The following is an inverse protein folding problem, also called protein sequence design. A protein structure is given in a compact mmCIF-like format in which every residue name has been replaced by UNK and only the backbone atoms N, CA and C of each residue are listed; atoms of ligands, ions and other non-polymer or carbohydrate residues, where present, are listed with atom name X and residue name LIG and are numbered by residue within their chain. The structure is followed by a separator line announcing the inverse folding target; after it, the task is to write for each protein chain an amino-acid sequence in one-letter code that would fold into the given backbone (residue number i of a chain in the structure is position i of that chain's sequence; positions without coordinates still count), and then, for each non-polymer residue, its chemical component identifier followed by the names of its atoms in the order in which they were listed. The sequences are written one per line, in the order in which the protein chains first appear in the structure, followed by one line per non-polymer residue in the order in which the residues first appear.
data_IF_141226232154
#
_entry.id   IF_141226232154
#
_cell.length_a   1.000
_cell.length_b   1.000
_cell.length_c   1.000
_cell.angle_alpha   90.00
_cell.angle_beta   90.00
_cell.angle_gamma   90.00
#
_symmetry.space_group_name_H-M   'P 1'
#
loop_
_entity.id
_entity.type
_entity.pdbx_description
1 polymer ?
#
# COMPACT_ATOMS: atom_id res chain seq x y z
N UNK A 1 38.37 -11.48 -56.02
CA UNK A 1 37.15 -11.65 -54.07
C UNK A 1 36.55 -10.90 -53.89
N UNK A 2 34.93 -11.66 -53.74
CA UNK A 2 33.55 -11.00 -54.16
C UNK A 2 33.31 -11.54 -52.73
N UNK A 3 33.00 -10.60 -51.93
CA UNK A 3 32.63 -10.62 -50.87
C UNK A 3 30.83 -10.61 -50.54
N UNK A 4 30.34 -12.11 -50.26
CA UNK A 4 28.98 -12.00 -49.91
C UNK A 4 28.30 -11.70 -48.47
N UNK A 5 27.74 -11.03 -48.42
CA UNK A 5 27.21 -10.42 -46.77
C UNK A 5 26.07 -11.74 -46.70
N UNK A 6 25.63 -12.31 -45.47
CA UNK A 6 24.41 -13.11 -45.14
C UNK A 6 23.85 -12.22 -44.12
N UNK A 7 22.88 -11.91 -44.53
CA UNK A 7 22.23 -10.98 -43.36
C UNK A 7 21.26 -12.38 -42.93
N UNK A 8 21.44 -12.54 -41.80
CA UNK A 8 20.73 -12.83 -40.67
C UNK A 8 19.63 -12.49 -39.77
N UNK A 9 18.23 -12.47 -40.55
CA UNK A 9 16.96 -11.64 -39.52
C UNK A 9 17.14 -12.84 -38.33
N UNK A 10 17.09 -11.46 -37.42
CA UNK A 10 17.26 -12.19 -35.69
C UNK A 10 15.68 -11.41 -35.21
N UNK A 11 14.29 -12.80 -35.40
CA UNK A 11 13.31 -11.97 -34.91
C UNK A 11 13.28 -11.88 -33.05
N UNK A 12 13.50 -10.14 -32.98
CA UNK A 12 12.95 -10.19 -31.60
C UNK A 12 11.16 -10.61 -31.16
N UNK A 13 11.23 -11.67 -30.75
CA UNK A 13 9.92 -11.89 -29.86
C UNK A 13 9.96 -11.27 -28.27
N UNK A 14 9.19 -10.23 -28.52
CA UNK A 14 8.81 -8.94 -27.62
C UNK A 14 7.95 -10.00 -26.74
N UNK A 15 8.33 -10.53 -25.49
CA UNK A 15 6.86 -11.39 -24.15
C UNK A 15 7.43 -10.35 -23.49
N UNK A 16 6.26 -9.74 -23.52
CA UNK A 16 5.65 -8.63 -23.07
C UNK A 16 4.87 -8.89 -21.17
N UNK A 17 6.12 -9.46 -20.70
CA UNK A 17 5.31 -10.21 -18.96
C UNK A 17 4.66 -9.20 -18.98
N UNK A 18 4.02 -9.29 -18.60
CA UNK A 18 2.63 -8.23 -17.69
C UNK A 18 2.70 -8.84 -16.73
N UNK A 19 3.40 -8.19 -15.47
CA UNK A 19 3.81 -8.29 -13.99
C UNK A 19 2.49 -8.39 -13.15
N UNK A 20 1.36 -9.11 -13.24
CA UNK A 20 0.13 -8.81 -12.20
C UNK A 20 0.79 -8.60 -10.63
N UNK A 21 0.55 -7.15 -10.36
CA UNK A 21 0.38 -6.49 -8.88
C UNK A 21 -0.29 -7.70 -7.87
N UNK A 22 -0.15 -8.72 -7.31
CA UNK A 22 -0.61 -9.39 -6.73
C UNK A 22 -1.09 -8.75 -5.16
N UNK A 23 -2.24 -8.37 -5.17
CA UNK A 23 -2.61 -7.88 -3.70
C UNK A 23 -2.43 -8.73 -2.30
N UNK A 24 -1.76 -8.69 -1.61
CA UNK A 24 -1.09 -9.36 -0.40
C UNK A 24 -2.35 -9.61 0.37
N UNK A 25 -2.13 -10.69 -0.08
CA UNK A 25 -3.24 -11.72 0.75
C UNK A 25 -2.60 -12.28 2.63
N UNK A 26 -3.79 -13.18 2.90
CA UNK A 26 -3.94 -13.97 3.90
C UNK A 26 -2.17 -15.24 3.84
N UNK A 27 -2.25 -15.86 2.48
CA UNK A 27 -0.85 -16.48 1.67
C UNK A 27 0.01 -15.73 1.97
N UNK A 28 0.03 -14.41 2.11
CA UNK A 28 1.61 -13.39 2.27
C UNK A 28 2.17 -13.45 3.57
N UNK A 29 0.29 -13.22 4.77
CA UNK A 29 1.12 -13.11 5.87
C UNK A 29 1.74 -14.47 6.50
N UNK A 30 0.84 -15.63 5.69
CA UNK A 30 1.27 -17.22 6.47
C UNK A 30 2.90 -17.51 5.92
N UNK A 31 3.23 -17.20 4.65
CA UNK A 31 4.55 -17.43 4.20
C UNK A 31 5.41 -16.52 5.05
N UNK A 32 5.49 -15.23 5.32
CA UNK A 32 6.43 -14.17 5.94
C UNK A 32 6.41 -14.91 7.41
N UNK A 33 5.64 -15.45 8.09
CA UNK A 33 5.68 -16.12 9.42
C UNK A 33 6.56 -17.41 9.14
N UNK A 34 6.02 -18.08 8.43
CA UNK A 34 6.76 -19.38 8.39
C UNK A 34 8.48 -19.11 7.94
N UNK A 35 8.44 -17.90 7.05
CA UNK A 35 9.83 -17.52 7.04
C UNK A 35 10.64 -17.10 8.12
N UNK A 36 10.06 -16.34 8.71
CA UNK A 36 10.26 -15.94 9.80
C UNK A 36 10.48 -16.89 10.96
N UNK A 37 9.55 -17.86 11.09
CA UNK A 37 10.00 -19.20 11.70
C UNK A 37 11.26 -20.18 11.50
N UNK A 38 11.27 -20.09 9.81
CA UNK A 38 12.78 -20.97 9.42
C UNK A 38 13.68 -20.10 9.73
N UNK A 39 14.02 -18.62 9.97
CA UNK A 39 14.65 -17.92 10.18
C UNK A 39 15.34 -17.84 12.21
N UNK A 40 14.23 -17.86 12.64
CA UNK A 40 14.30 -18.38 13.77
C UNK A 40 15.32 -19.69 14.49
N UNK A 41 14.85 -20.66 13.32
CA UNK A 41 14.96 -21.84 14.21
C UNK A 41 16.57 -21.99 13.46
N UNK A 42 17.16 -21.44 12.20
CA UNK A 42 18.35 -21.17 11.58
C UNK A 42 19.35 -20.16 12.50
N UNK A 43 18.57 -18.95 13.58
CA UNK A 43 19.74 -18.66 14.28
C UNK A 43 19.82 -19.29 15.44
N UNK A 44 18.71 -20.00 16.18
CA UNK A 44 18.75 -20.73 17.18
C UNK A 44 20.07 -21.87 16.71
N UNK A 45 20.53 -22.68 16.26
CA UNK A 45 21.55 -23.28 15.75
C UNK A 45 22.69 -22.80 15.26
N UNK A 46 22.71 -21.69 15.02
CA UNK A 46 23.80 -20.96 14.40
C UNK A 46 24.44 -19.53 15.04
N UNK A 47 23.59 -18.85 15.65
CA UNK A 47 23.56 -17.38 16.12
C UNK A 47 23.96 -16.49 15.10
N UNK A 48 24.71 -15.64 15.80
CA UNK A 48 25.62 -14.83 14.89
C UNK A 48 26.06 -14.90 13.16
N UNK A 49 26.52 -15.98 13.60
CA UNK A 49 27.05 -16.56 12.18
C UNK A 49 25.60 -17.30 10.75
N UNK A 50 24.76 -17.10 11.72
CA UNK A 50 23.37 -16.69 10.43
C UNK A 50 23.07 -15.71 9.87
N UNK A 51 24.04 -14.75 10.13
CA UNK A 51 24.01 -13.08 9.59
C UNK A 51 24.32 -13.34 8.03
N UNK A 52 25.59 -14.04 7.81
CA UNK A 52 25.61 -14.43 6.46
C UNK A 52 25.04 -15.24 5.40
N UNK A 53 24.16 -16.38 6.00
CA UNK A 53 22.66 -16.04 4.65
C UNK A 53 22.02 -15.71 5.03
N UNK A 54 21.42 -14.71 5.76
CA UNK A 54 20.53 -13.56 6.08
C UNK A 54 20.67 -12.71 5.01
N UNK A 55 22.02 -12.11 4.66
CA UNK A 55 22.80 -11.03 3.71
C UNK A 55 22.77 -11.57 2.10
N UNK A 56 22.38 -12.59 2.16
CA UNK A 56 22.38 -13.00 0.40
C UNK A 56 21.07 -13.80 -0.42
N UNK A 57 20.98 -13.42 -1.64
CA UNK A 57 19.80 -14.10 -2.39
C UNK A 57 20.18 -16.01 -1.77
N UNK A 58 19.03 -15.98 -1.63
CA UNK A 58 18.95 -17.67 -0.95
C UNK A 58 17.87 -17.87 -0.21
N UNK A 59 17.72 -19.05 0.71
CA UNK A 59 16.58 -19.52 0.80
C UNK A 59 15.74 -18.55 1.98
N UNK A 60 16.33 -17.57 3.01
CA UNK A 60 16.25 -16.69 3.39
C UNK A 60 15.26 -15.42 2.81
N UNK A 61 15.06 -15.48 1.15
CA UNK A 61 14.36 -14.72 0.65
C UNK A 61 13.43 -14.84 -0.67
N UNK A 62 11.80 -14.63 -0.35
CA UNK A 62 11.49 -15.55 -1.03
C UNK A 62 10.34 -14.38 -1.26
N UNK A 63 10.38 -14.24 -2.99
CA UNK A 63 9.69 -13.03 -4.03
C UNK A 63 10.22 -11.52 -2.93
N UNK A 64 9.49 -11.01 -2.59
CA UNK A 64 9.57 -9.77 -1.95
C UNK A 64 9.84 -9.94 -0.03
N UNK A 65 9.55 -10.61 0.11
CA UNK A 65 10.12 -11.21 1.75
C UNK A 65 11.45 -11.82 1.62
N UNK A 66 12.05 -11.06 2.49
CA UNK A 66 13.30 -11.46 3.32
C UNK A 66 13.41 -11.32 4.62
N UNK A 67 14.36 -11.85 5.21
CA UNK A 67 15.22 -11.84 6.92
C UNK A 67 15.55 -10.26 6.95
N UNK A 68 15.54 -9.71 7.79
CA UNK A 68 16.68 -8.53 8.19
C UNK A 68 16.82 -8.90 9.74
N UNK A 69 18.19 -8.02 10.11
CA UNK A 69 17.95 -8.63 11.93
C UNK A 69 18.49 -6.50 11.85
N UNK A 70 18.40 -6.26 13.53
CA UNK A 70 18.52 -5.09 14.04
C UNK A 70 19.22 -5.71 15.53
N UNK A 71 19.43 -5.25 16.01
CA UNK A 71 20.19 -5.54 17.52
C UNK A 71 19.40 -4.24 18.82
N UNK A 72 19.10 -4.62 19.48
CA UNK A 72 18.55 -3.85 20.39
C UNK A 72 18.90 -1.72 20.27
N UNK A 73 20.18 -2.00 19.82
CA UNK A 73 20.27 -0.90 19.29
C UNK A 73 19.71 0.22 18.49
N UNK A 74 19.17 -0.58 18.01
CA UNK A 74 18.88 -0.29 16.24
C UNK A 74 19.88 -0.30 15.25
N UNK A 75 21.13 -1.12 15.61
CA UNK A 75 21.90 -1.16 13.95
C UNK A 75 21.63 -2.39 13.33
N UNK A 76 21.69 -2.12 12.07
CA UNK A 76 21.25 -3.33 11.27
C UNK A 76 22.52 -4.09 10.99
N UNK A 77 22.41 -5.53 11.17
CA UNK A 77 23.10 -6.65 11.25
C UNK A 77 23.32 -7.62 10.08
N UNK A 78 22.17 -7.47 9.74
CA UNK A 78 21.94 -8.63 8.41
C UNK A 78 21.15 -7.95 7.65
N UNK A 79 20.82 -8.11 6.34
CA UNK A 79 19.05 -8.27 5.65
C UNK A 79 19.32 -8.48 4.54
N UNK A 80 18.19 -9.15 3.71
CA UNK A 80 17.92 -10.07 2.28
C UNK A 80 17.81 -8.73 1.29
N UNK A 81 17.20 -7.86 1.74
CA UNK A 81 16.65 -6.89 0.86
C UNK A 81 17.55 -5.40 0.45
N UNK A 82 16.57 -4.43 0.63
CA UNK A 82 17.59 -3.00 0.16
C UNK A 82 18.01 -2.53 1.60
N UNK A 83 17.71 -2.58 2.81
CA UNK A 83 18.04 -2.43 3.70
C UNK A 83 19.96 -3.13 4.00
N UNK A 84 20.15 -3.98 3.18
CA UNK A 84 21.49 -4.21 3.28
C UNK A 84 22.31 -3.23 3.05
N UNK A 85 22.15 -2.30 2.45
CA UNK A 85 23.07 -1.11 2.44
C UNK A 85 22.66 0.08 3.38
N UNK A 86 22.17 -0.62 4.70
CA UNK A 86 22.51 -0.28 6.16
C UNK A 86 22.83 -1.09 7.25
N UNK A 87 23.54 -2.04 6.75
CA UNK A 87 24.08 -2.77 8.12
C UNK A 87 25.48 -2.24 8.24
N UNK A 88 25.44 -2.31 9.26
CA UNK A 88 26.40 -1.58 10.60
C UNK A 88 26.12 -0.79 11.01
N UNK A 89 24.81 0.18 10.44
CA UNK A 89 23.99 1.61 10.53
C UNK A 89 23.31 1.66 11.52
N UNK A 90 23.11 2.55 12.43
CA UNK A 90 21.75 2.57 13.72
C UNK A 90 20.89 2.94 12.37
N UNK A 91 19.98 2.43 12.36
CA UNK A 91 18.63 2.49 11.76
C UNK A 91 17.65 3.64 11.55
N UNK A 92 17.73 3.84 13.12
CA UNK A 92 16.85 5.16 13.68
C UNK A 92 17.33 6.66 12.95
N UNK A 93 18.30 6.46 12.48
CA UNK A 93 19.08 7.66 11.93
C UNK A 93 18.74 8.29 10.72
N UNK A 94 18.23 7.24 9.68
CA UNK A 94 17.66 7.16 8.61
C UNK A 94 15.87 7.40 8.55
N UNK A 95 15.45 6.71 9.51
CA UNK A 95 13.77 6.75 9.81
C UNK A 95 13.00 8.39 9.98
N UNK A 96 12.26 8.57 9.67
CA UNK A 96 11.44 9.95 9.67
C UNK A 96 10.82 9.84 11.38
N UNK A 97 10.45 10.84 11.83
CA UNK A 97 10.08 11.21 12.91
C UNK A 97 8.91 10.03 13.69
N UNK A 98 7.92 10.02 13.16
CA UNK A 98 7.01 9.09 13.40
C UNK A 98 7.37 7.48 13.38
N UNK A 99 7.85 7.29 12.92
CA UNK A 99 8.63 5.49 12.11
C UNK A 99 9.73 5.34 13.47
N UNK A 100 10.56 6.57 13.19
CA UNK A 100 11.82 6.67 14.53
C UNK A 100 11.28 6.16 16.21
N UNK A 101 10.22 6.45 16.07
CA UNK A 101 9.63 6.53 17.74
C UNK A 101 8.94 4.80 17.86
N UNK A 102 7.71 4.57 16.68
CA UNK A 102 7.99 3.23 17.00
C UNK A 102 8.81 2.17 16.28
N UNK A 103 10.04 2.55 16.49
CA UNK A 103 10.97 1.97 16.08
C UNK A 103 11.69 1.33 17.59
N UNK A 104 11.92 2.68 17.99
CA UNK A 104 12.19 2.92 19.50
C UNK A 104 11.54 1.72 20.27
N UNK A 105 10.28 1.88 20.10
CA UNK A 105 9.65 1.13 20.86
C UNK A 105 9.59 -0.48 20.82
N UNK A 106 9.42 -0.86 19.15
CA UNK A 106 9.65 -2.05 18.51
C UNK A 106 10.56 -2.81 19.53
N UNK A 107 12.00 -2.09 19.40
CA UNK A 107 14.01 -2.32 20.12
C UNK A 107 13.42 -2.88 21.36
N UNK A 108 12.58 -2.43 22.15
CA UNK A 108 12.26 -2.25 23.69
C UNK A 108 11.01 -3.40 24.16
N UNK A 109 10.99 -4.31 23.09
CA UNK A 109 9.83 -5.24 23.61
C UNK A 109 11.19 -6.57 23.86
N UNK A 110 9.98 -7.04 25.46
CA UNK A 110 10.90 -8.03 26.35
C UNK A 110 11.13 -9.27 25.35
N UNK A 111 12.30 -9.59 25.86
CA UNK A 111 12.11 -11.30 25.27
C UNK A 111 11.03 -12.43 25.64
N UNK A 112 10.79 -12.83 25.43
CA UNK A 112 9.61 -14.20 25.73
C UNK A 112 8.26 -13.62 25.31
N UNK A 113 8.35 -12.70 24.51
CA UNK A 113 6.72 -12.09 24.06
C UNK A 113 7.00 -12.63 23.14
N UNK A 114 7.25 -13.61 22.48
CA UNK A 114 6.98 -14.17 20.96
C UNK A 114 6.95 -13.40 20.02
N UNK A 115 6.42 -13.74 18.63
CA UNK A 115 6.27 -13.00 17.63
C UNK A 115 5.33 -11.82 17.66
N UNK A 116 5.89 -10.76 17.48
CA UNK A 116 5.41 -9.30 17.66
C UNK A 116 5.09 -8.95 15.66
N UNK A 117 4.24 -8.21 16.07
CA UNK A 117 3.80 -6.90 14.20
C UNK A 117 4.22 -6.29 14.59
N UNK A 118 4.35 -5.39 13.41
CA UNK A 118 4.15 -3.86 13.34
C UNK A 118 4.08 -3.26 11.61
N UNK A 119 3.29 -2.18 11.19
CA UNK A 119 3.53 -1.43 9.85
C UNK A 119 4.18 -0.57 9.97
N UNK A 120 4.83 -0.42 8.73
CA UNK A 120 5.58 1.33 8.69
C UNK A 120 5.49 1.17 7.06
N UNK A 121 5.88 1.98 6.39
CA UNK A 121 6.17 2.53 4.40
C UNK A 121 7.74 1.95 4.40
N UNK A 122 8.29 1.13 3.28
CA UNK A 122 9.43 1.19 3.15
C UNK A 122 9.80 0.84 1.88
N UNK A 123 10.50 1.23 0.91
CA UNK A 123 10.50 0.85 -0.22
C UNK A 123 10.60 -0.34 -0.74
N UNK A 124 10.06 -0.44 -1.55
CA UNK A 124 9.79 -2.00 -2.24
C UNK A 124 10.97 -1.86 -3.18
N UNK A 125 11.23 -3.30 -3.02
CA UNK A 125 12.80 -3.24 -4.21
C UNK A 125 12.66 -3.62 -5.49
N UNK A 126 11.17 -4.41 -5.72
CA UNK A 126 10.84 -5.02 -7.27
C UNK A 126 10.39 -3.44 -7.96
N UNK A 127 9.65 -2.53 -7.62
CA UNK A 127 9.17 -1.18 -8.42
C UNK A 127 10.22 0.15 -7.74
N UNK A 128 10.92 0.52 -6.71
CA UNK A 128 11.34 1.35 -6.45
C UNK A 128 10.20 2.36 -5.49
N UNK A 129 9.22 1.56 -5.12
CA UNK A 129 8.12 2.63 -4.88
C UNK A 129 8.02 2.49 -2.93
N UNK A 130 7.83 3.65 -2.50
CA UNK A 130 7.54 3.80 -0.97
C UNK A 130 6.01 3.16 -0.80
N UNK A 131 6.13 1.91 -0.11
CA UNK A 131 4.80 0.55 -0.03
C UNK A 131 4.18 0.88 1.59
N UNK A 132 3.11 0.43 2.36
CA UNK A 132 2.97 0.03 3.50
C UNK A 132 3.83 -1.70 3.24
N UNK A 133 4.21 -1.81 4.24
CA UNK A 133 4.91 -3.13 4.60
C UNK A 133 4.29 -3.65 6.05
N UNK A 134 3.95 -4.53 5.96
CA UNK A 134 3.12 -5.30 7.62
C UNK A 134 4.84 -6.03 7.82
N UNK A 135 5.26 -6.41 9.29
CA UNK A 135 6.52 -6.86 9.31
C UNK A 135 6.22 -8.02 10.60
N UNK A 136 6.59 -9.20 10.92
CA UNK A 136 6.48 -9.88 11.66
C UNK A 136 8.04 -10.06 12.59
N UNK A 137 7.93 -9.60 14.02
CA UNK A 137 9.39 -9.80 14.62
C UNK A 137 9.55 -10.36 15.85
N UNK A 138 10.68 -10.99 15.83
CA UNK A 138 10.99 -11.82 17.70
C UNK A 138 12.26 -11.28 18.01
N UNK A 139 12.35 -10.71 18.82
CA UNK A 139 13.92 -10.88 20.02
C UNK A 139 13.75 -12.39 20.39
N UNK A 140 15.25 -12.57 20.18
CA UNK A 140 15.79 -13.64 21.22
C UNK A 140 17.27 -12.37 21.71
N UNK A 141 17.75 -12.41 22.58
CA UNK A 141 18.33 -11.69 23.83
C UNK A 141 18.57 -10.02 23.19
N UNK A 142 19.44 -9.82 22.50
CA UNK A 142 20.13 -8.60 21.84
C UNK A 142 19.78 -8.72 20.27
N UNK A 143 19.15 -9.66 19.80
CA UNK A 143 18.80 -9.47 18.40
C UNK A 143 17.14 -9.45 18.16
N UNK A 144 16.87 -8.76 17.23
CA UNK A 144 15.28 -8.98 16.79
C UNK A 144 15.32 -9.26 15.31
N UNK A 145 14.87 -10.47 15.08
CA UNK A 145 15.01 -11.10 13.56
C UNK A 145 13.05 -10.45 13.46
N UNK A 146 13.47 -9.86 12.18
CA UNK A 146 12.39 -9.53 11.51
C UNK A 146 12.08 -10.19 9.66
N UNK A 147 10.45 -10.05 9.67
CA UNK A 147 10.08 -10.52 7.83
C UNK A 147 9.51 -10.02 7.72
N UNK A 148 9.14 -9.28 6.61
CA UNK A 148 7.57 -8.62 6.06
C UNK A 148 7.36 -8.82 5.00
N UNK A 149 6.23 -8.46 4.24
CA UNK A 149 5.49 -8.86 3.24
C UNK A 149 4.71 -7.33 2.81
N UNK A 150 5.06 -6.64 1.48
CA UNK A 150 4.51 -5.22 1.15
C UNK A 150 2.75 -5.12 0.95
N UNK A 151 2.44 -4.29 1.32
CA UNK A 151 0.73 -4.20 1.22
C UNK A 151 1.15 -3.59 -0.07
N UNK A 152 0.75 -4.02 -1.31
CA UNK A 152 0.32 -2.96 -2.28
C UNK A 152 -0.61 -1.81 -2.35
N UNK A 153 -0.57 -0.80 -3.04
CA UNK A 153 -1.17 0.33 -3.46
C UNK A 153 -2.33 -0.46 -3.99
N UNK A 154 -3.51 0.10 -3.71
CA UNK A 154 -4.84 -0.23 -4.41
C UNK A 154 -5.20 -0.28 -5.70
N UNK A 155 -4.96 -1.23 -6.78
CA UNK A 155 -5.17 -1.31 -7.91
C UNK A 155 -6.59 -0.43 -8.71
N UNK A 156 -6.53 -0.50 -9.84
CA UNK A 156 -7.79 0.15 -10.60
C UNK A 156 -9.25 -0.62 -10.12
N UNK A 157 -8.27 -2.16 -10.35
CA UNK A 157 -9.33 -3.20 -10.57
C UNK A 157 -10.52 -3.23 -8.79
N UNK A 158 -9.42 -2.68 -8.16
CA UNK A 158 -9.82 -3.04 -6.54
C UNK A 158 -10.70 -1.74 -6.43
N UNK A 159 -10.37 -0.14 -6.22
CA UNK A 159 -11.20 0.78 -6.98
C UNK A 159 -12.76 0.52 -7.48
N UNK A 160 -12.69 -0.04 -8.85
CA UNK A 160 -13.83 -0.58 -9.21
C UNK A 160 -14.75 -1.50 -8.35
N UNK A 161 -14.04 -2.63 -8.03
CA UNK A 161 -14.89 -3.24 -7.17
C UNK A 161 -15.00 -2.83 -5.85
N UNK A 162 -14.74 -1.69 -5.24
CA UNK A 162 -15.25 -0.97 -3.77
C UNK A 162 -16.51 -0.21 -4.52
N UNK A 163 -16.01 0.55 -5.75
CA UNK A 163 -17.06 1.29 -6.46
C UNK A 163 -18.60 0.77 -7.13
N UNK A 164 -18.71 -0.73 -7.04
CA UNK A 164 -19.94 -1.29 -7.30
C UNK A 164 -20.40 -1.88 -5.90
N UNK A 165 -19.40 -2.11 -5.20
CA UNK A 165 -19.98 -2.56 -3.76
C UNK A 165 -20.92 -1.41 -3.67
N UNK A 166 -20.44 -0.40 -3.13
CA UNK A 166 -20.90 0.74 -2.27
C UNK A 166 -21.94 1.68 -2.99
N UNK A 167 -22.12 0.96 -4.73
CA UNK A 167 -23.38 1.53 -5.39
C UNK A 167 -24.59 0.76 -5.18
N UNK A 168 -23.84 -0.93 -5.12
CA UNK A 168 -25.32 -1.99 -4.64
C UNK A 168 -25.67 -1.87 -3.56
N UNK A 169 -25.11 -1.42 -2.91
CA UNK A 169 -25.38 -0.87 -0.78
C UNK A 169 -25.84 0.08 -0.86
N UNK A 170 -25.59 1.31 -1.43
CA UNK A 170 -26.75 2.52 -1.50
C UNK A 170 -27.50 2.22 -1.84
N UNK A 171 -27.84 1.59 -3.36
CA UNK A 171 -29.25 1.10 -3.65
C UNK A 171 -30.08 0.14 -3.18
N UNK A 172 -29.32 -0.30 -1.89
CA UNK A 172 -29.71 -0.96 -1.57
C UNK A 172 -30.87 0.05 -0.14
N UNK A 173 -29.89 0.25 0.60
CA UNK A 173 -30.26 0.89 1.96
C UNK A 173 -29.43 2.61 1.99
N UNK A 174 -29.78 3.36 1.20
CA UNK A 174 -29.23 4.56 0.98
C UNK A 174 -28.74 5.23 2.39
N UNK A 175 -29.84 5.24 3.93
CA UNK A 175 -29.39 5.67 5.05
C UNK A 175 -28.25 4.91 5.41
N UNK A 176 -28.42 3.37 5.56
CA UNK A 176 -27.35 2.83 6.43
C UNK A 176 -25.91 2.89 5.72
N UNK A 177 -26.06 2.98 4.34
CA UNK A 177 -24.64 2.99 3.83
C UNK A 177 -23.76 4.52 3.73
N UNK A 178 -24.74 5.11 3.88
CA UNK A 178 -24.17 6.58 4.27
C UNK A 178 -23.65 6.52 5.78
N UNK A 179 -24.63 6.28 6.45
CA UNK A 179 -24.17 6.26 7.57
C UNK A 179 -23.26 5.21 8.34
N UNK A 180 -22.64 4.62 7.31
CA UNK A 180 -21.34 3.22 7.47
C UNK A 180 -20.26 4.03 6.89
N UNK A 181 -20.65 4.69 6.10
CA UNK A 181 -19.64 5.45 5.50
C UNK A 181 -19.11 6.20 5.91
N UNK A 182 -19.92 7.07 6.57
CA UNK A 182 -19.39 8.28 7.92
C UNK A 182 -18.62 7.76 8.68
N UNK A 183 -19.45 6.67 9.88
CA UNK A 183 -18.91 6.33 10.60
C UNK A 183 -17.49 5.35 10.24
N UNK A 184 -16.80 5.23 9.56
CA UNK A 184 -16.00 4.44 8.88
C UNK A 184 -16.19 2.96 9.01
N UNK A 185 -17.04 2.74 9.05
CA UNK A 185 -17.26 1.06 9.06
C UNK A 185 -17.72 0.35 7.88
N UNK A 186 -18.25 -1.26 7.68
CA UNK A 186 -18.35 -1.51 6.33
C UNK A 186 -17.66 -2.24 5.54
N UNK A 187 -16.20 -1.47 5.38
CA UNK A 187 -15.41 -1.46 4.57
C UNK A 187 -15.56 -0.79 3.30
N UNK A 188 -15.99 0.62 3.46
CA UNK A 188 -16.17 1.55 2.48
C UNK A 188 -14.79 2.79 2.43
N UNK A 189 -13.76 1.77 3.60
CA UNK A 189 -12.59 2.89 3.49
C UNK A 189 -11.39 1.51 3.84
N UNK A 190 -10.42 0.95 2.96
CA UNK A 190 -9.73 0.15 2.82
C UNK A 190 -8.12 0.50 1.92
N UNK A 191 -7.69 0.83 3.45
CA UNK A 191 -6.20 1.04 2.76
C UNK A 191 -6.41 2.45 2.27
N UNK A 192 -5.78 3.14 1.19
CA UNK A 192 -5.82 4.35 0.35
C UNK A 192 -6.57 4.36 -0.72
N UNK A 193 -7.93 3.08 -0.68
CA UNK A 193 -9.31 3.26 -1.20
C UNK A 193 -10.13 4.14 -0.22
N UNK A 194 -11.44 5.16 -0.83
CA UNK A 194 -12.12 4.96 0.08
C UNK A 194 -13.64 5.59 -0.81
N UNK A 195 -14.88 5.40 -0.20
CA UNK A 195 -15.72 6.26 -1.13
C UNK A 195 -16.22 7.14 -0.79
N UNK A 196 -16.50 8.19 -1.45
CA UNK A 196 -17.21 9.51 -1.12
C UNK A 196 -18.33 9.63 -1.44
N UNK A 197 -19.12 10.58 -1.30
CA UNK A 197 -20.75 10.59 -2.24
C UNK A 197 -21.13 12.15 -1.99
N UNK A 198 -21.94 12.08 -3.13
CA UNK A 198 -22.47 13.37 -3.42
C UNK A 198 -23.99 13.26 -3.51
N UNK A 199 -24.46 13.89 -3.42
CA UNK A 199 -26.04 14.59 -3.21
C UNK A 199 -26.38 15.46 -5.02
N UNK A 200 -26.78 14.95 -5.96
CA UNK A 200 -26.77 15.65 -7.32
C UNK A 200 -27.87 16.54 -7.32
N UNK A 201 -28.67 16.45 -6.89
CA UNK A 201 -29.90 17.19 -5.68
C UNK A 201 -29.41 18.59 -5.29
N UNK A 202 -28.38 18.60 -4.49
CA UNK A 202 -27.99 19.68 -3.44
C UNK A 202 -26.55 19.81 -4.03
N UNK A 203 -26.04 19.33 -4.55
CA UNK A 203 -24.71 19.42 -4.88
C UNK A 203 -23.22 18.98 -4.16
N UNK A 204 -23.94 18.81 -2.68
CA UNK A 204 -22.79 18.45 -1.66
C UNK A 204 -22.20 16.88 -1.32
N UNK A 205 -21.45 17.52 -0.64
CA UNK A 205 -21.18 15.83 0.01
C UNK A 205 -21.78 15.73 0.64
N UNK A 206 -22.58 14.15 0.70
CA UNK A 206 -23.57 13.49 1.79
C UNK A 206 -22.64 12.18 2.26
N UNK A 207 -21.43 11.60 2.43
CA UNK A 207 -20.98 11.12 2.43
C UNK A 207 -19.02 11.26 2.25
N UNK A 208 -18.24 10.99 2.96
CA UNK A 208 -16.50 10.47 2.97
C UNK A 208 -15.98 9.87 3.74
N UNK A 209 -15.38 8.82 3.44
CA UNK A 209 -14.54 7.76 3.62
C UNK A 209 -13.09 7.79 4.54
N UNK A 210 -12.95 9.51 4.59
CA UNK A 210 -12.00 9.37 5.45
C UNK A 210 -11.74 11.17 5.83
N UNK A 211 -12.28 12.15 5.25
CA UNK A 211 -12.17 13.60 5.45
C UNK A 211 -13.99 13.83 5.69
N UNK A 212 -14.23 13.48 6.99
CA UNK A 212 -15.70 13.96 7.22
C UNK A 212 -15.64 15.10 7.63
N UNK A 213 -14.71 16.41 7.15
CA UNK A 213 -15.02 17.85 6.87
C UNK A 213 -15.60 18.60 5.72
N UNK A 214 -15.59 17.27 5.09
CA UNK A 214 -15.91 17.67 3.74
C UNK A 214 -17.88 17.36 3.81
N UNK A 215 -18.04 16.50 4.83
CA UNK A 215 -19.49 16.27 4.96
C UNK A 215 -20.31 18.10 4.60
N UNK A 216 -21.70 18.25 4.00
CA UNK A 216 -22.18 18.92 3.73
C UNK A 216 -21.75 20.61 3.32
N UNK A 217 -20.52 20.22 2.38
CA UNK A 217 -19.47 21.42 1.34
C UNK A 217 -20.34 21.01 -0.04
N UNK A 218 -20.31 21.99 -0.66
CA UNK A 218 -20.53 22.44 -2.09
C UNK A 218 -19.28 21.78 -2.59
N UNK A 219 -19.66 20.46 -2.81
CA UNK A 219 -18.91 19.85 -3.49
C UNK A 219 -18.41 20.30 -4.97
N UNK A 220 -19.47 21.49 -5.87
CA UNK A 220 -19.02 21.86 -7.00
C UNK A 220 -17.90 23.13 -7.33
N UNK A 221 -17.44 23.47 -5.74
CA UNK A 221 -16.29 24.62 -5.16
C UNK A 221 -14.95 24.06 -5.04
N UNK A 222 -14.93 22.46 -5.05
CA UNK A 222 -13.91 21.25 -4.37
C UNK A 222 -12.86 21.65 -5.70
N UNK A 223 -11.74 22.34 -5.44
CA UNK A 223 -10.69 22.21 -6.13
C UNK A 223 -9.28 21.33 -5.40
N UNK A 224 -8.87 20.61 -6.53
CA UNK A 224 -7.45 19.90 -5.74
C UNK A 224 -6.41 20.65 -4.99
N UNK A 225 -5.58 20.33 -4.42
CA UNK A 225 -4.33 21.22 -3.96
C UNK A 225 -3.22 21.83 -4.59
N UNK A 226 -3.59 22.13 -6.09
CA UNK A 226 -2.45 22.66 -6.74
C UNK A 226 -3.84 23.80 -7.77
N UNK A 227 -5.11 24.01 -7.44
CA UNK A 227 -6.13 24.37 -8.31
C UNK A 227 -7.01 23.90 -8.72
N UNK A 228 -6.59 22.89 -9.11
CA UNK A 228 -7.37 21.86 -10.50
C UNK A 228 -8.79 21.93 -10.00
N UNK A 229 -9.27 22.26 -11.17
CA UNK A 229 -11.12 22.13 -10.79
C UNK A 229 -11.62 20.50 -10.37
N UNK A 230 -11.99 19.89 -9.12
CA UNK A 230 -12.55 18.61 -9.10
C UNK A 230 -13.74 18.48 -8.99
N UNK A 231 -14.69 19.12 -8.95
CA UNK A 231 -16.65 19.04 -8.79
C UNK A 231 -16.80 19.36 -9.86
N UNK A 232 -16.85 20.38 -10.44
CA UNK A 232 -17.56 21.01 -11.28
C UNK A 232 -17.58 20.13 -12.51
N UNK A 233 -16.49 19.92 -13.38
CA UNK A 233 -15.78 18.68 -13.98
C UNK A 233 -16.79 17.41 -14.12
N UNK A 234 -16.38 16.56 -12.44
CA UNK A 234 -16.99 15.74 -12.08
C UNK A 234 -18.38 15.72 -12.60
N UNK A 235 -19.11 16.95 -11.53
CA UNK A 235 -20.50 17.35 -12.02
C UNK A 235 -21.30 17.33 -13.43
N UNK A 236 -20.27 17.60 -14.35
CA UNK A 236 -20.66 18.29 -15.59
C UNK A 236 -20.72 16.95 -16.60
N UNK A 237 -19.74 15.96 -16.24
CA UNK A 237 -19.30 14.33 -16.40
C UNK A 237 -20.84 13.77 -16.28
N UNK A 238 -21.06 13.70 -14.75
CA UNK A 238 -22.00 12.85 -14.88
C UNK A 238 -23.41 13.21 -14.73
N UNK A 239 -24.03 14.47 -14.73
CA UNK A 239 -25.30 15.10 -15.64
C UNK A 239 -25.56 14.64 -17.03
N UNK A 240 -24.24 13.85 -18.25
CA UNK A 240 -24.37 13.61 -19.33
C UNK A 240 -24.61 11.83 -19.47
N UNK A 241 -23.97 11.32 -18.37
CA UNK A 241 -23.92 9.78 -18.44
C UNK A 241 -24.12 9.02 -17.07
N UNK A 242 -24.08 7.93 -16.79
CA UNK A 242 -24.06 7.60 -15.54
C UNK A 242 -23.16 7.03 -14.82
N UNK A 243 -21.63 6.59 -15.35
CA UNK A 243 -20.27 6.11 -14.92
C UNK A 243 -19.28 7.23 -15.77
N UNK A 244 -18.30 7.46 -15.44
CA UNK A 244 -17.00 8.00 -15.73
C UNK A 244 -16.05 8.24 -14.97
N UNK A 245 -14.75 8.80 -15.35
CA UNK A 245 -13.54 8.87 -14.66
C UNK A 245 -12.88 9.77 -14.59
N UNK A 246 -12.00 10.57 -13.45
CA UNK A 246 -11.36 11.91 -13.35
C UNK A 246 -10.51 11.63 -12.28
N UNK A 247 -9.21 12.20 -13.24
CA UNK A 247 -7.95 12.25 -12.75
C UNK A 247 -7.89 13.65 -12.38
N UNK A 248 -7.28 13.80 -11.02
CA UNK A 248 -6.61 15.21 -9.80
C UNK A 248 -5.47 14.74 -8.54
N UNK A 249 -5.25 15.23 -8.53
CA UNK A 249 -4.12 15.20 -7.42
C UNK A 249 -5.26 15.20 -6.17
N UNK A 250 -4.25 14.52 -5.02
CA UNK A 250 -5.21 14.94 -4.00
C UNK A 250 -4.44 13.98 -2.40
N UNK A 251 -4.54 14.44 -1.09
CA UNK A 251 -3.89 14.02 -0.36
C UNK A 251 -4.23 12.55 -0.24
N UNK A 252 -3.44 11.71 -0.34
CA UNK A 252 -3.54 10.21 -0.02
C UNK A 252 -3.56 10.00 1.74
N UNK A 253 -4.68 9.47 1.84
CA UNK A 253 -4.55 9.52 3.63
C UNK A 253 -4.10 8.55 4.65
N UNK A 254 -3.21 7.16 3.54
CA UNK A 254 -2.40 6.26 4.07
C UNK A 254 -1.05 7.24 3.98
N UNK A 255 -0.06 7.76 2.45
CA UNK A 255 0.93 8.81 2.60
C UNK A 255 0.53 9.94 3.25
N UNK A 256 -0.18 10.63 3.61
CA UNK A 256 -0.37 12.32 3.97
C UNK A 256 0.49 13.14 2.79
N UNK A 257 0.47 12.35 1.68
CA UNK A 257 0.99 13.61 0.33
C UNK A 257 0.12 13.40 0.06
N UNK A 258 0.35 14.15 -0.96
CA UNK A 258 -0.54 14.77 -2.85
C UNK A 258 0.05 14.14 -3.55
N UNK A 259 -0.61 13.44 -3.97
CA UNK A 259 -0.53 11.91 -5.13
C UNK A 259 -1.51 12.36 -6.36
N UNK A 260 -1.16 11.68 -7.54
CA UNK A 260 -2.31 11.34 -8.52
C UNK A 260 -3.37 10.66 -8.43
N UNK A 261 -4.56 10.85 -8.39
CA UNK A 261 -5.41 10.34 -7.94
C UNK A 261 -6.73 9.76 -8.77
N UNK A 262 -6.76 8.96 -8.95
CA UNK A 262 -7.91 8.59 -10.77
C UNK A 262 -9.04 8.22 -9.87
N UNK A 263 -10.00 8.89 -10.18
CA UNK A 263 -11.21 8.57 -9.46
C UNK A 263 -12.32 7.72 -10.89
N UNK A 264 -13.00 6.33 -10.45
CA UNK A 264 -14.23 6.18 -11.30
C UNK A 264 -15.29 6.27 -10.29
N UNK A 265 -16.37 6.89 -10.88
CA UNK A 265 -17.71 7.71 -10.81
C UNK A 265 -18.46 6.75 -11.20
N UNK A 266 -19.61 6.99 -10.48
CA UNK A 266 -20.77 6.18 -10.55
C UNK A 266 -22.50 6.67 -9.94
N UNK A 267 -23.21 6.75 -11.14
CA UNK A 267 -24.54 7.39 -10.21
C UNK A 267 -25.41 6.52 -9.96
N UNK A 268 -25.99 6.64 -8.88
CA UNK A 268 -26.75 6.06 -7.81
C UNK A 268 -28.24 6.83 -7.82
N UNK A 269 -29.39 6.47 -8.51
CA UNK A 269 -30.61 7.22 -8.13
C UNK A 269 -30.06 8.96 -8.66
N UNK A 270 -30.47 9.64 -7.28
CA UNK A 270 -29.84 11.22 -7.30
C UNK A 270 -28.32 11.11 -6.43
N UNK A 271 -27.39 10.25 -6.45
CA UNK A 271 -26.31 10.30 -6.01
C UNK A 271 -25.39 9.52 -6.78
N UNK A 272 -23.92 10.70 -6.69
CA UNK A 272 -22.68 10.06 -7.59
C UNK A 272 -22.12 9.76 -6.32
N UNK A 273 -21.85 8.40 -6.93
CA UNK A 273 -20.93 7.77 -5.59
C UNK A 273 -19.46 7.32 -6.38
N UNK A 274 -18.04 7.57 -5.99
CA UNK A 274 -16.86 7.77 -6.10
C UNK A 274 -15.97 6.95 -5.41
N UNK A 275 -14.64 6.20 -5.98
CA UNK A 275 -13.63 5.85 -5.29
C UNK A 275 -12.66 5.60 -5.98
N UNK A 276 -11.75 6.19 -5.80
CA UNK A 276 -10.16 6.34 -6.63
C UNK A 276 -9.13 5.88 -6.15
N UNK A 277 -8.20 4.96 -7.00
CA UNK A 277 -6.83 4.85 -6.30
C UNK A 277 -5.67 5.71 -7.11
N UNK A 278 -4.23 5.45 -6.35
CA UNK A 278 -3.67 6.48 -6.32
C UNK A 278 -2.40 5.89 -7.22
N UNK A 279 -1.57 6.87 -7.56
CA UNK A 279 -0.39 6.69 -8.23
C UNK A 279 0.46 7.54 -8.08
N UNK A 280 2.00 7.31 -7.99
CA UNK A 280 2.89 8.29 -7.42
C UNK A 280 3.23 9.07 -8.02
#
# INVERSE_FOLDING_TARGET
MGFVHKFACLCLLLLASLGQASAATKDDSQAAIALLEKALAYYHDNGDKAFAAFSRQGEFVDKDRYVFVVDTKGVMLASGGPSSALIGRDVSEVLGPDLQKAFKQALMVPEGNGIQQAEYRWQNWADGKVERKHVFYQRIGQRILAVGYYLPRASAEQAKTLLDKASADLGKDEKGTLTAINSLKGGYLQDDLYVFVVDLNTQRYVAHGTNLRLINTDFGKISDPEGKPVGEPILALIGKQDEGEYEYRWKNPVTGKVEDKHAYLKKVGHFLVAVGYYSP
#
